data_IF_994114183996
#
_entry.id   IF_994114183996
#
_cell.length_a   1.000
_cell.length_b   1.000
_cell.length_c   1.000
_cell.angle_alpha   90.00
_cell.angle_beta   90.00
_cell.angle_gamma   90.00
#
_symmetry.space_group_name_H-M   'P 1'
#
loop_
_entity.id
_entity.type
_entity.pdbx_description
1 polymer ?
#
# COMPACT_ATOMS: atom_id res chain seq x y z
N UNK A 1 19.11 24.00 2.14
CA UNK A 1 18.66 23.52 3.33
C UNK A 1 17.44 22.81 2.30
N UNK A 2 16.81 21.93 1.50
CA UNK A 2 15.75 21.03 0.99
C UNK A 2 14.43 21.56 2.06
N UNK A 3 13.84 22.16 1.14
CA UNK A 3 12.11 22.06 2.00
C UNK A 3 11.50 20.55 2.07
N UNK A 4 11.51 19.73 3.04
CA UNK A 4 10.46 18.90 3.31
C UNK A 4 9.40 19.28 2.96
N UNK A 5 8.37 18.64 1.74
CA UNK A 5 7.60 18.95 1.46
C UNK A 5 6.77 17.95 1.88
N UNK A 6 5.84 18.24 2.99
CA UNK A 6 4.34 17.59 4.09
C UNK A 6 3.43 17.71 3.52
N UNK A 7 3.13 16.91 2.21
CA UNK A 7 1.40 16.73 2.14
C UNK A 7 0.85 16.40 3.28
N UNK A 8 -0.22 17.31 3.38
CA UNK A 8 -0.66 16.88 5.01
C UNK A 8 -1.84 16.05 4.44
N UNK A 9 -2.95 16.18 2.68
CA UNK A 9 -3.71 15.51 2.29
C UNK A 9 -2.91 14.28 0.97
N UNK A 10 -2.08 14.41 1.03
CA UNK A 10 -1.67 13.65 -0.55
C UNK A 10 -0.22 13.00 0.24
N UNK A 11 -0.31 11.37 1.00
CA UNK A 11 0.86 10.64 1.40
C UNK A 11 1.36 10.73 -0.12
N UNK A 12 0.90 10.20 -0.77
CA UNK A 12 1.42 9.48 -1.79
C UNK A 12 2.34 10.08 -3.06
N UNK A 13 2.52 11.20 -2.58
CA UNK A 13 3.21 12.42 -3.24
C UNK A 13 5.10 12.14 -2.61
N UNK A 14 4.56 12.37 -1.52
CA UNK A 14 6.09 12.29 -0.44
C UNK A 14 6.59 11.09 -0.76
N UNK A 15 8.36 10.96 -0.57
CA UNK A 15 9.32 10.33 -0.47
C UNK A 15 9.20 9.07 0.67
N UNK A 16 9.85 8.24 0.15
CA UNK A 16 9.48 6.73 1.10
C UNK A 16 10.00 7.16 2.85
N UNK A 17 11.02 7.37 3.01
CA UNK A 17 11.74 8.34 3.97
C UNK A 17 10.75 9.30 4.61
N UNK A 18 10.68 10.20 4.36
CA UNK A 18 9.34 10.74 4.77
C UNK A 18 8.03 10.15 5.04
N UNK A 19 7.51 9.01 4.01
CA UNK A 19 6.38 7.83 4.77
C UNK A 19 6.67 7.17 5.90
N UNK A 20 7.83 6.89 6.66
CA UNK A 20 8.07 5.98 7.44
C UNK A 20 8.27 7.28 8.64
N UNK A 21 8.88 8.05 8.11
CA UNK A 21 9.27 9.18 9.67
C UNK A 21 7.57 9.92 10.25
N UNK A 22 7.04 9.60 9.77
CA UNK A 22 5.30 10.20 9.96
C UNK A 22 4.89 9.26 9.88
N UNK A 23 4.86 8.09 10.24
CA UNK A 23 3.91 6.89 10.21
C UNK A 23 3.98 6.53 11.57
N UNK A 24 3.41 7.75 12.32
CA UNK A 24 2.83 7.23 14.03
C UNK A 24 2.25 5.90 14.51
N UNK A 25 2.44 5.04 14.67
CA UNK A 25 1.64 3.95 15.52
C UNK A 25 1.23 3.01 14.58
N UNK A 26 0.62 1.48 14.77
CA UNK A 26 0.12 0.44 13.98
C UNK A 26 1.73 -0.17 13.21
N UNK A 27 2.94 -0.01 13.92
CA UNK A 27 3.94 -0.46 13.14
C UNK A 27 4.15 -2.51 12.89
N UNK A 28 3.86 -2.96 14.08
CA UNK A 28 3.34 -4.41 13.91
C UNK A 28 2.14 -4.65 13.17
N UNK A 29 1.43 -3.69 12.39
CA UNK A 29 -0.08 -4.42 11.93
C UNK A 29 0.82 -4.06 10.13
N UNK A 30 1.59 -3.40 9.82
CA UNK A 30 2.18 -3.54 8.46
C UNK A 30 3.35 -3.90 8.87
N UNK A 31 4.45 -4.58 9.87
CA UNK A 31 5.43 -5.58 10.02
C UNK A 31 4.33 -7.31 9.66
N UNK A 32 3.34 -7.20 9.81
CA UNK A 32 2.80 -8.60 9.83
C UNK A 32 2.12 -8.65 8.50
N UNK A 33 1.54 -7.40 7.84
CA UNK A 33 1.11 -7.49 6.54
C UNK A 33 2.30 -7.50 5.43
N UNK A 34 3.27 -7.11 5.89
CA UNK A 34 4.79 -7.22 4.68
C UNK A 34 4.81 -9.25 4.87
N UNK A 35 4.90 -9.61 6.42
CA UNK A 35 5.32 -11.05 6.40
C UNK A 35 4.27 -11.83 6.03
N UNK A 36 2.79 -11.66 5.97
CA UNK A 36 1.78 -12.03 5.42
C UNK A 36 2.22 -12.24 3.32
N UNK A 37 2.47 -11.30 2.82
CA UNK A 37 3.09 -10.73 1.60
C UNK A 37 3.88 -12.16 1.40
N UNK A 38 4.62 -11.52 2.08
CA UNK A 38 6.03 -12.87 1.89
C UNK A 38 6.03 -14.16 1.95
N UNK A 39 4.95 -14.38 2.83
CA UNK A 39 4.55 -16.22 2.59
C UNK A 39 3.74 -16.37 1.58
N UNK A 40 3.14 -15.39 1.51
CA UNK A 40 1.68 -15.37 -0.11
C UNK A 40 2.71 -15.90 -1.05
N UNK A 41 3.98 -14.94 -1.37
CA UNK A 41 4.96 -15.19 -1.87
C UNK A 41 5.77 -16.52 -2.38
N UNK A 42 6.30 -16.76 -1.22
CA UNK A 42 7.13 -17.85 -1.35
C UNK A 42 6.55 -19.64 -0.56
N UNK A 43 5.44 -19.17 -0.18
CA UNK A 43 4.34 -20.28 0.09
C UNK A 43 3.68 -21.00 -1.08
N UNK A 44 2.61 -22.22 -0.98
CA UNK A 44 1.31 -22.16 -1.47
C UNK A 44 0.18 -20.97 -0.57
N UNK A 45 0.04 -21.17 0.41
CA UNK A 45 -0.48 -20.35 1.28
C UNK A 45 -0.73 -18.52 1.16
N UNK A 46 -1.97 -18.38 0.59
CA UNK A 46 -2.09 -16.74 -0.16
C UNK A 46 -2.86 -15.98 1.19
N UNK A 47 -2.65 -14.99 1.21
CA UNK A 47 -3.20 -14.02 2.21
C UNK A 47 -4.37 -12.69 1.50
N UNK A 48 -4.94 -12.81 1.74
CA UNK A 48 -6.04 -11.63 1.14
C UNK A 48 -6.21 -10.32 2.34
N UNK A 49 -6.14 -9.37 2.22
CA UNK A 49 -6.21 -8.31 3.50
C UNK A 49 -7.38 -7.27 3.13
N UNK A 50 -7.96 -6.70 3.44
CA UNK A 50 -8.86 -5.62 3.24
C UNK A 50 -8.70 -4.80 4.32
N UNK A 51 -8.13 -3.25 4.31
CA UNK A 51 -7.96 -2.62 5.55
C UNK A 51 -9.45 -1.73 5.15
N UNK A 52 -10.26 -1.57 6.55
CA UNK A 52 -11.43 -1.05 6.94
C UNK A 52 -11.28 0.09 7.78
N UNK A 53 -11.32 1.61 7.46
CA UNK A 53 -11.57 2.70 8.69
C UNK A 53 -11.93 3.67 8.08
N UNK A 54 -12.32 4.59 9.09
CA UNK A 54 -12.84 5.89 8.25
C UNK A 54 -11.97 6.50 7.63
N UNK A 55 -12.64 7.55 6.70
CA UNK A 55 -11.63 8.52 6.09
C UNK A 55 -10.93 9.52 6.88
N UNK A 56 -9.35 9.40 6.23
CA UNK A 56 -8.56 10.39 6.75
C UNK A 56 -7.34 9.23 8.03
N UNK A 57 -8.04 8.14 8.20
CA UNK A 57 -7.32 7.39 9.34
C UNK A 57 -5.60 6.58 8.77
N UNK A 58 -5.51 6.74 7.57
CA UNK A 58 -3.92 6.67 6.92
C UNK A 58 -4.61 5.38 5.96
N UNK A 59 -5.29 4.96 5.44
CA UNK A 59 -5.42 3.83 4.82
C UNK A 59 -4.59 3.39 3.21
N UNK A 60 -4.36 4.78 2.94
CA UNK A 60 -3.93 5.08 1.57
C UNK A 60 -2.29 5.14 1.94
N UNK A 61 -1.76 5.74 2.90
CA UNK A 61 -0.37 5.94 3.68
C UNK A 61 -0.06 4.44 4.05
N UNK A 62 -0.88 3.71 4.71
CA UNK A 62 -0.62 2.18 4.88
C UNK A 62 -0.01 1.17 3.87
N UNK A 63 -1.01 1.09 3.01
CA UNK A 63 -0.88 0.43 1.52
C UNK A 63 0.83 1.24 1.01
N UNK A 64 0.92 2.47 0.31
CA UNK A 64 1.96 3.10 0.10
C UNK A 64 2.97 2.15 0.89
N UNK A 65 2.99 2.22 2.12
CA UNK A 65 4.54 2.05 2.93
C UNK A 65 4.65 0.66 2.87
N UNK A 66 3.38 -0.36 2.74
CA UNK A 66 3.68 -1.66 2.78
C UNK A 66 4.10 -2.44 1.01
N UNK A 67 3.88 -1.51 0.31
CA UNK A 67 4.60 -1.46 -1.28
C UNK A 67 5.88 -0.76 -0.59
N UNK A 68 6.34 -0.41 -0.65
CA UNK A 68 7.77 0.15 -0.58
C UNK A 68 8.65 -0.63 0.28
N UNK A 69 8.13 -1.39 1.47
CA UNK A 69 8.54 -2.45 2.17
C UNK A 69 8.96 -3.30 1.44
N UNK A 70 7.79 -3.79 0.57
CA UNK A 70 7.65 -5.05 0.16
C UNK A 70 8.93 -5.10 -1.59
N UNK A 71 8.77 -3.90 -2.22
CA UNK A 71 9.71 -4.12 -3.28
C UNK A 71 11.24 -3.34 -2.84
N UNK A 72 11.47 -3.32 -1.69
CA UNK A 72 12.93 -3.03 -0.91
C UNK A 72 13.62 -4.33 -0.85
N UNK A 73 12.74 -5.69 -0.78
CA UNK A 73 13.14 -6.81 0.25
C UNK A 73 13.45 -7.33 -1.51
N UNK A 74 14.74 -7.90 -1.13
CA UNK A 74 15.40 -8.75 -2.01
C UNK A 74 14.87 -10.33 -2.96
N UNK A 75 14.30 -10.89 -1.28
CA UNK A 75 14.03 -12.52 -2.05
C UNK A 75 12.54 -12.32 -2.33
N UNK A 76 11.96 -10.89 -2.55
CA UNK A 76 10.45 -11.00 -3.32
C UNK A 76 10.94 -10.36 -4.37
N UNK A 77 12.03 -9.35 -4.92
CA UNK A 77 12.08 -9.44 -5.82
C UNK A 77 11.53 -9.62 -7.09
N UNK A 78 11.79 -11.14 -7.76
CA UNK A 78 11.93 -11.75 -8.53
C UNK A 78 10.90 -12.98 -8.42
N UNK A 79 9.82 -12.82 -7.45
CA UNK A 79 8.81 -13.72 -6.92
C UNK A 79 7.47 -12.79 -6.99
N UNK A 80 7.62 -11.74 -6.87
CA UNK A 80 6.22 -10.51 -6.81
C UNK A 80 6.28 -10.24 -8.25
N UNK A 81 5.32 -9.63 -8.61
CA UNK A 81 4.55 -8.90 -9.65
C UNK A 81 3.92 -8.00 -8.68
N UNK A 82 4.27 -6.66 -8.62
CA UNK A 82 2.72 -5.51 -8.26
C UNK A 82 1.93 -5.37 -9.06
N UNK A 83 0.49 -4.92 -9.39
CA UNK A 83 -0.30 -4.39 -9.91
C UNK A 83 -0.94 -3.31 -8.55
N UNK A 84 -0.62 -1.82 -8.55
CA UNK A 84 -1.03 -0.95 -8.65
C UNK A 84 -2.20 -0.71 -8.90
N UNK A 85 -4.09 -0.67 -8.30
CA UNK A 85 -4.69 -0.04 -9.01
C UNK A 85 -4.98 1.31 -8.18
N UNK A 86 -5.49 2.40 -9.06
CA UNK A 86 -5.58 3.57 -8.92
C UNK A 86 -7.47 3.30 -8.45
N UNK A 87 -7.73 4.00 -6.88
CA UNK A 87 -9.16 4.50 -6.81
C UNK A 87 -9.87 4.95 -7.78
N UNK A 88 -9.18 5.87 -8.80
CA UNK A 88 -9.83 6.40 -9.94
C UNK A 88 -9.54 6.12 -11.33
N UNK A 89 -10.61 4.98 -11.53
CA UNK A 89 -10.58 4.89 -12.95
C UNK A 89 -11.52 3.79 -13.26
N UNK A 90 -12.48 3.29 -12.51
CA UNK A 90 -13.68 2.19 -12.92
C UNK A 90 -15.24 2.89 -11.91
N UNK A 91 -15.23 4.15 -11.99
CA UNK A 91 -16.50 3.91 -11.29
C UNK A 91 -17.85 3.40 -13.30
N UNK A 92 -17.84 1.90 -12.61
CA UNK A 92 -19.15 1.11 -13.32
C UNK A 92 -19.70 2.01 -13.80
N UNK A 93 -20.03 2.45 -14.97
CA UNK A 93 -21.03 2.60 -15.56
C UNK A 93 -22.66 2.12 -15.45
N UNK A 94 -23.20 2.80 -14.77
CA UNK A 94 -24.30 2.15 -14.35
C UNK A 94 -25.52 1.87 -15.93
N UNK A 95 -24.86 1.79 -17.01
CA UNK A 95 -25.29 1.21 -18.37
C UNK A 95 -24.81 -0.12 -18.32
N UNK A 96 -25.10 -1.28 -17.48
CA UNK A 96 -25.00 -2.18 -17.99
C UNK A 96 -26.17 -2.42 -20.15
N UNK A 97 -25.18 -2.18 -20.75
CA UNK A 97 -25.90 -2.58 -22.47
C UNK A 97 -24.86 -3.81 -22.70
N UNK A 98 -25.37 -5.26 -21.91
CA UNK A 98 -24.93 -6.22 -22.75
C UNK A 98 -26.27 -5.79 -23.82
N UNK A 99 -26.14 -5.98 -25.01
CA UNK A 99 -26.32 -6.35 -27.09
C UNK A 99 -25.66 -7.20 -27.39
#
# INVERSE_FOLDING_TARGET
MKSNFLSRFTPRSMTHEALESIFVQRHQLAEYLVESIRESAITPAKHYTLPIGPRGIGKTHLVSLIYHRVRRREDLRERLLIAWLREEEWGLPHTSTYY
#
